data_IF_939961923290
#
_entry.id   IF_939961923290
#
_cell.length_a   1.000
_cell.length_b   1.000
_cell.length_c   1.000
_cell.angle_alpha   90.00
_cell.angle_beta   90.00
_cell.angle_gamma   90.00
#
_symmetry.space_group_name_H-M   'P 1'
#
loop_
_entity.id
_entity.type
_entity.pdbx_description
1 polymer ?
#
# COMPACT_ATOMS: atom_id res chain seq x y z
N UNK A 1 -11.10 -22.68 1.83
CA UNK A 1 -11.29 -20.81 1.82
C UNK A 1 -10.88 -20.15 0.94
N UNK A 2 -11.69 -19.84 -0.32
CA UNK A 2 -11.14 -18.82 -1.18
C UNK A 2 -10.70 -17.55 -0.63
N UNK A 3 -9.06 -17.38 -0.82
CA UNK A 3 -8.30 -15.48 -0.54
C UNK A 3 -9.54 -14.72 -1.18
N UNK A 4 -9.52 -14.14 -0.07
CA UNK A 4 -11.06 -13.02 -0.03
C UNK A 4 -10.43 -12.07 -1.06
N UNK A 5 -11.24 -11.32 -2.04
CA UNK A 5 -10.46 -10.54 -2.97
C UNK A 5 -9.43 -9.58 -2.76
N UNK A 6 -9.07 -8.97 -2.83
CA UNK A 6 -7.42 -8.06 -2.77
C UNK A 6 -8.42 -6.51 -2.84
N UNK A 7 -7.88 -6.04 -2.06
CA UNK A 7 -8.20 -4.29 -2.28
C UNK A 7 -7.90 -3.50 -3.39
N UNK A 8 -9.11 -3.21 -4.12
CA UNK A 8 -8.41 -2.52 -5.62
C UNK A 8 -8.29 -1.29 -5.16
N UNK A 9 -7.12 -1.08 -6.30
CA UNK A 9 -6.61 0.90 -6.20
C UNK A 9 -7.92 1.87 -5.79
N UNK A 10 -9.49 1.46 -6.07
CA UNK A 10 -10.24 2.72 -5.11
C UNK A 10 -10.28 2.41 -3.62
N UNK A 11 -10.03 0.95 -3.51
CA UNK A 11 -10.22 0.66 -1.43
C UNK A 11 -8.74 1.21 -0.93
N UNK A 12 -7.98 1.48 -1.82
CA UNK A 12 -6.19 1.05 -1.46
C UNK A 12 -6.20 3.07 -1.17
N UNK A 13 -7.10 3.90 -2.02
CA UNK A 13 -7.35 5.38 -1.59
C UNK A 13 -8.27 6.16 -0.97
N UNK A 14 -9.64 5.10 -0.66
CA UNK A 14 -9.92 5.38 0.49
C UNK A 14 -10.38 5.04 1.49
N UNK A 15 -8.64 4.03 2.10
CA UNK A 15 -9.10 3.89 3.41
C UNK A 15 -7.69 4.85 4.62
N UNK A 16 -6.82 5.50 3.58
CA UNK A 16 -6.08 6.05 4.07
C UNK A 16 -7.51 7.87 4.42
N UNK A 17 -7.76 8.03 3.53
CA UNK A 17 -8.45 9.29 3.89
C UNK A 17 -9.47 9.02 4.44
N UNK A 18 -10.59 8.12 4.87
CA UNK A 18 -11.08 7.74 6.06
C UNK A 18 -10.68 7.17 7.09
N UNK A 19 -9.21 7.13 7.38
CA UNK A 19 -7.86 6.96 8.33
C UNK A 19 -8.34 8.31 9.60
N UNK A 20 -7.94 9.40 8.22
CA UNK A 20 -7.38 10.73 8.90
C UNK A 20 -8.58 11.30 9.58
N UNK A 21 -10.06 10.43 8.99
CA UNK A 21 -11.32 11.34 9.98
C UNK A 21 -11.79 10.64 11.50
N UNK A 22 -10.36 9.61 12.03
CA UNK A 22 -10.44 9.10 13.39
C UNK A 22 -11.65 7.72 13.07
N UNK A 23 -12.34 7.31 12.35
CA UNK A 23 -13.20 6.36 12.27
C UNK A 23 -11.98 4.78 12.88
N UNK A 24 -12.67 3.62 13.42
CA UNK A 24 -12.09 2.69 13.66
C UNK A 24 -12.17 1.60 12.44
N UNK A 25 -10.99 0.88 12.19
CA UNK A 25 -10.67 0.65 10.89
C UNK A 25 -11.83 -0.79 10.64
N UNK A 26 -12.66 -0.98 11.35
CA UNK A 26 -13.89 -1.91 11.39
C UNK A 26 -14.76 -1.46 10.80
N UNK A 27 -15.28 -0.13 10.62
CA UNK A 27 -16.11 0.76 10.41
C UNK A 27 -15.59 1.22 8.86
N UNK A 28 -14.38 1.41 8.18
CA UNK A 28 -13.80 1.37 7.12
C UNK A 28 -14.04 -0.17 6.79
N UNK A 29 -14.11 -0.95 6.96
CA UNK A 29 -13.93 -2.15 6.56
C UNK A 29 -15.21 -2.79 5.98
N UNK A 30 -16.24 -2.32 7.12
CA UNK A 30 -17.89 -2.39 6.67
C UNK A 30 -18.24 -1.12 5.65
N UNK A 31 -17.72 -0.02 5.35
CA UNK A 31 -17.94 0.76 3.86
C UNK A 31 -17.53 0.68 3.09
N UNK A 32 -16.54 0.12 2.96
CA UNK A 32 -15.92 -0.84 1.80
C UNK A 32 -16.39 -2.19 1.37
N UNK A 33 -16.89 -2.61 2.13
CA UNK A 33 -17.85 -4.43 2.26
C UNK A 33 -16.12 -5.01 2.09
N UNK A 34 -14.95 -4.68 3.06
CA UNK A 34 -14.07 -5.43 3.37
C UNK A 34 -13.76 -6.01 4.64
N UNK A 35 -12.75 -7.47 4.44
CA UNK A 35 -12.75 -7.93 6.15
C UNK A 35 -11.53 -6.96 6.45
N UNK A 36 -12.06 -6.52 7.83
CA UNK A 36 -11.41 -5.92 9.16
C UNK A 36 -9.60 -6.41 8.66
N UNK A 37 -9.34 -7.55 8.74
CA UNK A 37 -7.79 -8.38 8.36
C UNK A 37 -7.29 -7.77 7.44
N UNK A 38 -7.87 -7.42 6.60
CA UNK A 38 -7.57 -6.94 5.37
C UNK A 38 -6.87 -5.15 5.10
N UNK A 39 -7.84 -4.47 5.93
CA UNK A 39 -7.92 -3.51 6.34
C UNK A 39 -6.67 -2.77 7.38
N UNK A 40 -7.19 -4.03 8.12
CA UNK A 40 -6.03 -3.88 9.22
C UNK A 40 -4.27 -3.95 8.73
N UNK A 41 -4.01 -4.85 7.73
CA UNK A 41 -2.66 -5.23 7.25
C UNK A 41 -2.08 -4.14 6.16
N UNK A 42 -3.13 -3.31 5.71
CA UNK A 42 -3.14 -2.65 4.48
C UNK A 42 -2.51 -0.59 6.14
N UNK A 43 -3.38 -0.96 6.56
CA UNK A 43 -3.23 0.36 7.33
C UNK A 43 -1.82 -0.11 8.38
N UNK A 44 -1.14 -1.62 8.90
CA UNK A 44 -0.33 -1.55 9.12
C UNK A 44 0.84 -1.09 8.09
N UNK A 45 0.51 -2.01 7.34
CA UNK A 45 2.16 -2.01 6.03
C UNK A 45 1.71 -1.64 4.87
N UNK A 46 1.26 0.13 4.88
CA UNK A 46 0.56 0.21 3.41
C UNK A 46 1.41 0.02 2.07
N UNK A 47 2.73 0.11 2.20
CA UNK A 47 3.80 -0.09 1.25
C UNK A 47 4.27 -1.51 0.82
N UNK A 48 3.77 -2.41 1.53
CA UNK A 48 4.18 -3.60 1.36
C UNK A 48 2.76 -4.88 1.04
N UNK A 49 1.74 -3.74 1.01
CA UNK A 49 0.30 -4.44 0.38
C UNK A 49 0.06 -4.66 -1.44
N UNK A 50 0.41 -5.68 -1.26
CA UNK A 50 0.21 -6.32 -2.85
C UNK A 50 1.15 -6.50 -3.23
N UNK A 51 2.27 -5.73 -2.90
CA UNK A 51 3.78 -5.83 -3.70
C UNK A 51 4.54 -7.44 -3.42
N UNK A 52 4.28 -8.30 -4.55
CA UNK A 52 5.72 -9.29 -4.64
C UNK A 52 6.69 -8.41 -5.45
N UNK A 53 7.79 -7.96 -5.10
CA UNK A 53 8.69 -7.79 -4.36
C UNK A 53 9.43 -6.26 -4.81
N UNK A 54 10.33 -5.56 -3.97
CA UNK A 54 11.46 -4.54 -4.34
C UNK A 54 12.41 -4.83 -5.20
N UNK A 55 12.22 -4.69 -6.77
CA UNK A 55 13.47 -4.82 -7.73
C UNK A 55 13.46 -4.08 -8.22
N UNK A 56 12.65 -2.84 -8.74
CA UNK A 56 12.71 -2.03 -9.96
C UNK A 56 13.38 -0.49 -8.61
N UNK A 57 12.36 -0.17 -7.51
CA UNK A 57 13.22 1.06 -6.89
C UNK A 57 14.52 0.71 -6.35
N UNK A 58 15.45 -0.29 -6.51
CA UNK A 58 16.61 -0.40 -6.50
C UNK A 58 17.84 0.53 -7.71
N UNK A 59 17.01 -0.31 -8.42
CA UNK A 59 17.62 -0.05 -9.68
C UNK A 59 17.54 1.95 -10.31
N UNK A 60 16.46 2.49 -9.94
CA UNK A 60 16.43 4.16 -10.03
C UNK A 60 17.33 4.72 -9.76
N UNK A 61 17.54 3.90 -7.68
CA UNK A 61 18.69 4.87 -6.85
C UNK A 61 19.89 4.56 -7.45
N UNK A 62 20.56 3.56 -7.81
CA UNK A 62 21.41 3.13 -7.94
C UNK A 62 22.01 3.60 -8.96
N UNK A 63 21.31 3.90 -10.17
CA UNK A 63 21.72 4.91 -11.63
C UNK A 63 21.91 6.10 -10.97
N UNK A 64 20.77 6.62 -10.74
CA UNK A 64 20.97 7.94 -10.05
C UNK A 64 22.28 8.71 -9.55
N UNK A 65 22.85 7.88 -8.60
CA UNK A 65 24.24 7.92 -7.88
C UNK A 65 25.54 7.56 -8.88
N UNK A 66 25.24 7.24 -9.84
CA UNK A 66 26.46 6.87 -10.85
C UNK A 66 26.50 7.51 -11.94
N UNK A 67 25.56 8.16 -12.33
CA UNK A 67 25.67 9.64 -13.16
C UNK A 67 26.07 10.70 -12.49
N UNK A 68 25.78 10.89 -10.78
CA UNK A 68 26.70 12.38 -10.60
C UNK A 68 28.02 12.13 -9.94
N UNK A 69 28.36 10.85 -10.55
CA UNK A 69 29.97 10.63 -9.79
C UNK A 69 31.06 9.77 -10.70
N UNK A 70 30.80 10.39 -12.01
CA UNK A 70 31.32 10.31 -13.11
C UNK A 70 30.91 10.91 -14.26
N UNK A 71 30.73 12.57 -13.75
CA UNK A 71 30.32 12.78 -15.25
C UNK A 71 30.73 14.61 -14.12
N UNK A 72 31.71 15.49 -14.85
CA UNK A 72 32.27 16.24 -14.76
C UNK A 72 32.76 17.09 -13.48
#
# INVERSE_FOLDING_TARGET
>A
MGRGKSLSDYDKSQIPAKKEQGPPNRRIARDLDRCNTVVDNFVRSPAEYGTIGPKEVRDVYLNLWKVTSYGF
#
